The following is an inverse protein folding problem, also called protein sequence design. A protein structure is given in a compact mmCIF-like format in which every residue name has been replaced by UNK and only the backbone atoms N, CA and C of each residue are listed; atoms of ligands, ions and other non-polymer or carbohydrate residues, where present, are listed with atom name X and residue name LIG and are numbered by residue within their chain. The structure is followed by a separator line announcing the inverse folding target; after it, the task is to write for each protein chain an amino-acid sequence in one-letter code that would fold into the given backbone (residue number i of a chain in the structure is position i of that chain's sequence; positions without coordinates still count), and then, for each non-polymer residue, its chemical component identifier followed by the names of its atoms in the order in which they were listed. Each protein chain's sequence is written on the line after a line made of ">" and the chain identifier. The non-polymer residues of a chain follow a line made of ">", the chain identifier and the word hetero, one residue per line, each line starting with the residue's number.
data_IF_013532789708
#
_entry.id   IF_013532789708
#
_cell.length_a   1.000
_cell.length_b   1.000
_cell.length_c   1.000
_cell.angle_alpha   90.00
_cell.angle_beta   90.00
_cell.angle_gamma   90.00
#
_symmetry.space_group_name_H-M   'P 1'
#
loop_
_entity.id
_entity.type
_entity.pdbx_description
1 polymer ?
#
# COMPACT_ATOMS: atom_id res chain seq x y z
N UNK A 1 10.90 -41.52 -45.29
CA UNK A 1 10.17 -41.85 -44.12
C UNK A 1 8.41 -42.43 -44.31
N UNK A 2 7.81 -43.33 -44.21
CA UNK A 2 7.12 -44.53 -45.12
C UNK A 2 5.46 -43.48 -44.25
N UNK A 3 4.01 -43.75 -44.57
CA UNK A 3 3.05 -43.07 -44.56
C UNK A 3 2.77 -43.73 -43.09
N UNK A 4 3.22 -44.95 -43.05
CA UNK A 4 3.13 -45.93 -41.38
C UNK A 4 3.84 -44.82 -40.39
N UNK A 5 5.27 -45.17 -40.91
CA UNK A 5 6.10 -44.32 -40.04
C UNK A 5 5.66 -42.96 -39.42
N UNK A 6 5.35 -42.08 -40.39
CA UNK A 6 4.71 -40.95 -40.32
C UNK A 6 3.70 -40.95 -39.17
N UNK A 7 2.63 -41.48 -39.20
CA UNK A 7 1.37 -41.51 -38.41
C UNK A 7 1.84 -42.18 -37.25
N UNK A 8 2.64 -43.07 -37.46
CA UNK A 8 2.99 -42.80 -36.03
C UNK A 8 3.74 -42.20 -34.93
N UNK A 9 4.54 -41.17 -36.10
CA UNK A 9 4.99 -40.11 -34.85
C UNK A 9 4.40 -39.10 -34.70
N UNK A 10 3.25 -38.88 -35.58
CA UNK A 10 2.17 -38.07 -35.80
C UNK A 10 1.18 -38.05 -34.38
N UNK A 11 1.05 -39.19 -34.10
CA UNK A 11 0.42 -39.89 -32.86
C UNK A 11 1.21 -39.60 -31.90
N UNK A 12 2.45 -40.41 -31.16
CA UNK A 12 3.51 -39.77 -30.36
C UNK A 12 3.59 -38.60 -30.24
N UNK A 13 3.32 -37.70 -31.20
CA UNK A 13 3.55 -35.87 -30.92
C UNK A 13 2.35 -35.84 -30.30
N UNK A 14 1.33 -35.75 -30.79
CA UNK A 14 -0.23 -35.62 -30.40
C UNK A 14 -0.39 -36.00 -28.63
N UNK A 15 0.13 -37.55 -28.42
CA UNK A 15 0.29 -37.89 -27.01
C UNK A 15 0.92 -37.17 -26.32
N UNK A 16 1.67 -36.69 -26.72
CA UNK A 16 3.46 -35.75 -25.75
C UNK A 16 2.64 -34.67 -25.76
N UNK A 17 1.71 -33.99 -26.39
CA UNK A 17 1.49 -32.64 -26.24
C UNK A 17 -0.15 -32.46 -25.72
N UNK A 18 -0.84 -33.81 -25.83
CA UNK A 18 -1.50 -33.83 -24.50
C UNK A 18 -1.62 -34.36 -23.31
N UNK A 19 -0.84 -34.99 -23.01
CA UNK A 19 -0.21 -35.35 -21.51
C UNK A 19 0.36 -34.42 -20.62
N UNK A 20 1.90 -33.60 -21.51
CA UNK A 20 2.31 -32.19 -21.38
C UNK A 20 0.82 -31.39 -20.50
N UNK A 21 0.20 -31.06 -21.33
CA UNK A 21 -0.91 -29.89 -21.06
C UNK A 21 -1.89 -30.81 -19.84
N UNK A 22 -2.25 -31.82 -19.71
CA UNK A 22 -3.01 -32.20 -18.63
C UNK A 22 -1.55 -32.45 -17.53
N UNK A 23 -0.72 -32.88 -18.07
CA UNK A 23 0.47 -33.03 -16.11
C UNK A 23 0.60 -31.36 -15.76
N UNK A 24 0.52 -30.23 -17.15
CA UNK A 24 0.27 -28.99 -16.47
C UNK A 24 -0.87 -28.66 -15.78
N UNK A 25 -1.84 -29.21 -16.16
CA UNK A 25 -3.10 -29.03 -15.47
C UNK A 25 -3.64 -29.11 -13.61
N UNK A 26 -2.73 -30.57 -13.75
CA UNK A 26 -2.20 -31.48 -12.45
C UNK A 26 -1.69 -30.72 -11.46
N UNK A 27 -0.54 -29.84 -12.16
CA UNK A 27 0.32 -28.48 -11.17
C UNK A 27 -0.28 -27.48 -10.54
N UNK A 28 -1.52 -27.30 -11.29
CA UNK A 28 -2.09 -25.79 -10.32
C UNK A 28 -2.16 -26.13 -8.98
N UNK A 29 -1.71 -24.94 -8.23
CA UNK A 29 -1.52 -25.47 -6.87
C UNK A 29 -2.90 -24.96 -6.49
N UNK A 30 -3.22 -26.10 -5.55
CA UNK A 30 -4.57 -26.19 -4.84
C UNK A 30 -4.72 -24.38 -4.56
N UNK A 31 -5.76 -23.94 -4.25
CA UNK A 31 -6.37 -22.68 -4.19
C UNK A 31 -6.30 -22.45 -2.49
N UNK A 32 -5.76 -22.18 -2.07
CA UNK A 32 -5.36 -22.77 -0.25
C UNK A 32 -6.80 -22.26 0.11
N UNK A 33 -7.33 -23.02 0.93
CA UNK A 33 -8.80 -23.02 0.92
C UNK A 33 -9.47 -21.96 2.32
N UNK A 34 -8.45 -21.70 2.91
CA UNK A 34 -8.80 -20.28 3.84
C UNK A 34 -7.51 -19.79 4.33
N UNK A 35 -7.30 -18.30 4.02
CA UNK A 35 -6.25 -17.47 4.44
C UNK A 35 -6.48 -17.31 6.36
N UNK A 36 -4.81 -17.40 6.65
CA UNK A 36 -4.86 -17.20 8.07
C UNK A 36 -5.55 -16.10 8.32
N UNK A 37 -6.16 -16.30 9.88
CA UNK A 37 -7.18 -15.60 10.20
C UNK A 37 -6.25 -13.61 10.33
N UNK A 38 -5.17 -13.70 10.26
CA UNK A 38 -4.40 -12.63 10.03
C UNK A 38 -4.53 -11.82 9.01
N UNK A 39 -4.88 -12.48 7.31
CA UNK A 39 -4.69 -12.15 6.53
C UNK A 39 -6.33 -11.51 5.32
N UNK A 40 -5.62 -10.17 4.89
CA UNK A 40 -6.97 -9.98 4.40
C UNK A 40 -7.02 -9.92 2.95
N UNK A 41 -8.15 -9.92 2.26
CA UNK A 41 -8.10 -10.36 0.32
C UNK A 41 -7.92 -8.92 -0.01
N UNK A 42 -7.33 -8.32 -0.46
CA UNK A 42 -7.51 -6.76 -1.14
C UNK A 42 -7.55 -6.95 -2.61
N UNK A 43 -8.12 -7.85 -3.11
CA UNK A 43 -7.63 -7.74 -4.76
C UNK A 43 -8.24 -6.94 -5.45
N UNK A 44 -9.56 -6.27 -4.87
CA UNK A 44 -10.13 -5.27 -5.16
C UNK A 44 -9.27 -4.09 -5.29
N UNK A 45 -8.87 -3.94 -4.10
CA UNK A 45 -8.16 -2.32 -4.24
C UNK A 45 -7.00 -2.40 -5.00
N UNK A 46 -6.52 -3.82 -5.10
CA UNK A 46 -4.95 -3.96 -6.27
C UNK A 46 -5.50 -4.26 -7.51
N UNK A 47 -6.81 -3.67 -7.80
CA UNK A 47 -7.21 -3.64 -9.62
C UNK A 47 -7.38 -4.98 -10.23
N UNK A 48 -7.57 -6.66 -8.98
CA UNK A 48 -8.18 -7.42 -9.58
C UNK A 48 -7.11 -8.34 -9.48
N UNK A 49 -5.47 -7.35 -9.08
CA UNK A 49 -4.41 -8.49 -8.84
C UNK A 49 -4.59 -9.39 -7.50
N UNK A 50 -4.19 -10.53 -7.42
CA UNK A 50 -4.05 -10.95 -6.17
C UNK A 50 -3.26 -10.59 -4.66
N UNK A 51 -3.53 -9.53 -3.64
CA UNK A 51 -2.79 -9.04 -3.18
C UNK A 51 -3.24 -9.71 -1.94
N UNK A 52 -2.39 -10.21 -0.66
CA UNK A 52 -3.25 -10.42 0.85
C UNK A 52 -1.78 -10.12 1.12
N UNK A 53 -2.48 -9.08 2.62
CA UNK A 53 -2.37 -8.27 3.66
C UNK A 53 -2.30 -8.41 4.94
N UNK A 54 -1.21 -8.09 5.61
CA UNK A 54 -1.55 -8.47 7.12
C UNK A 54 -3.08 -6.75 7.49
N UNK A 55 -4.09 -7.83 8.34
CA UNK A 55 -5.38 -7.19 8.87
C UNK A 55 -4.80 -5.74 9.29
N UNK A 56 -3.71 -5.52 9.85
CA UNK A 56 -3.48 -4.23 10.49
C UNK A 56 -2.77 -2.92 9.69
N UNK A 57 -2.78 -3.51 8.12
CA UNK A 57 -2.61 -2.39 7.00
C UNK A 57 -4.05 -1.86 6.93
N UNK A 58 -3.57 -0.59 7.04
CA UNK A 58 -4.83 0.51 6.64
C UNK A 58 -4.94 1.17 5.31
N UNK A 59 -6.04 1.51 4.73
CA UNK A 59 -5.41 2.29 3.44
C UNK A 59 -6.81 3.83 3.24
N UNK A 60 -6.14 4.33 2.72
CA UNK A 60 -6.81 6.19 2.73
C UNK A 60 -6.86 6.03 1.34
N UNK A 61 -7.93 6.83 1.04
CA UNK A 61 -7.86 7.52 -0.75
C UNK A 61 -7.20 9.25 -0.48
N UNK A 62 -6.01 9.67 -1.12
CA UNK A 62 -5.35 10.86 -0.83
C UNK A 62 -6.86 11.27 -1.86
N UNK A 63 -6.49 13.30 -1.12
CA UNK A 63 -7.47 13.81 -1.98
C UNK A 63 -6.46 15.42 -1.70
N UNK A 64 -6.20 15.95 -2.44
CA UNK A 64 -5.42 17.10 -2.88
C UNK A 64 -3.99 17.28 -3.16
N UNK A 65 -3.35 18.09 -3.34
CA UNK A 65 -2.03 17.88 -4.29
C UNK A 65 -0.71 18.25 -3.51
N UNK A 66 -0.82 18.32 -2.02
CA UNK A 66 0.01 18.90 -1.05
C UNK A 66 1.64 17.78 -0.86
N UNK A 67 1.02 16.52 -1.33
CA UNK A 67 2.22 15.32 -1.13
C UNK A 67 3.08 15.09 -2.79
N UNK A 68 2.57 16.18 -3.84
CA UNK A 68 3.04 15.58 -5.00
C UNK A 68 4.71 16.31 -5.08
N UNK A 69 5.57 15.82 -5.77
CA UNK A 69 5.44 14.77 -6.34
C UNK A 69 5.70 13.09 -6.07
N UNK A 70 5.50 13.12 -4.58
CA UNK A 70 5.43 11.69 -3.76
C UNK A 70 4.03 10.91 -3.83
N UNK A 71 2.65 11.20 -4.01
CA UNK A 71 1.73 10.95 -4.38
C UNK A 71 0.58 11.81 -3.97
N UNK A 72 -0.15 11.97 -4.81
CA UNK A 72 -1.48 12.78 -5.62
C UNK A 72 -3.22 12.26 -5.62
N UNK A 73 -3.83 13.02 -6.14
CA UNK A 73 -5.29 13.11 -5.94
C UNK A 73 -5.38 12.06 -6.62
N UNK A 74 -6.36 10.83 -5.83
CA UNK A 74 -7.02 9.28 -6.15
C UNK A 74 -5.86 8.37 -5.52
N UNK A 75 -4.60 8.56 -5.64
CA UNK A 75 -3.89 7.43 -4.89
C UNK A 75 -4.35 6.88 -3.87
N UNK A 76 -4.09 5.51 -3.20
CA UNK A 76 -4.01 5.03 -1.78
C UNK A 76 -2.60 4.74 -1.08
N UNK A 77 -2.83 5.75 -0.01
CA UNK A 77 -2.08 5.18 0.44
C UNK A 77 -2.10 3.95 1.72
N UNK A 78 -1.14 3.07 2.00
CA UNK A 78 -1.25 2.14 3.07
C UNK A 78 -0.72 2.76 4.01
N UNK A 79 -1.10 2.43 5.80
CA UNK A 79 -0.02 2.85 6.87
C UNK A 79 -0.83 1.85 8.07
N UNK A 80 0.01 1.89 8.80
CA UNK A 80 0.14 1.33 10.03
C UNK A 80 0.08 1.75 11.36
N UNK A 81 -0.37 1.77 12.05
CA UNK A 81 -0.18 2.34 13.68
C UNK A 81 0.73 1.86 14.20
N UNK A 82 2.29 2.50 14.51
CA UNK A 82 3.35 2.72 15.23
C UNK A 82 3.58 3.18 16.43
N UNK A 83 4.03 2.84 17.25
CA UNK A 83 4.46 3.70 18.59
C UNK A 83 5.33 4.52 17.87
N UNK A 84 5.17 5.80 18.40
CA UNK A 84 6.19 7.37 18.21
C UNK A 84 7.25 7.28 18.08
N UNK A 85 7.79 6.60 19.01
CA UNK A 85 9.51 6.19 19.31
C UNK A 85 10.06 5.58 18.28
N UNK A 86 9.33 4.85 17.18
CA UNK A 86 9.47 4.14 16.08
C UNK A 86 9.87 5.30 15.07
N UNK A 87 9.16 5.96 15.01
CA UNK A 87 9.22 7.07 14.36
C UNK A 87 10.37 8.09 14.16
N UNK A 88 10.61 8.70 12.93
CA UNK A 88 12.02 8.86 12.40
C UNK A 88 11.94 10.17 11.30
N UNK A 89 12.71 11.15 11.16
CA UNK A 89 12.56 12.35 10.52
C UNK A 89 12.66 11.69 8.57
N UNK A 90 12.04 12.29 8.06
CA UNK A 90 11.47 11.65 6.57
C UNK A 90 10.53 10.56 6.32
N UNK A 91 9.43 10.46 7.54
CA UNK A 91 8.71 9.21 7.75
C UNK A 91 7.68 10.06 7.11
N UNK A 92 6.74 9.35 6.42
CA UNK A 92 5.20 10.11 5.82
C UNK A 92 4.22 9.40 7.45
N UNK A 93 3.53 10.08 7.73
CA UNK A 93 2.55 9.87 8.88
C UNK A 93 1.06 10.58 8.64
N UNK A 94 0.11 9.63 9.14
CA UNK A 94 -1.03 9.98 8.56
C UNK A 94 -1.31 10.34 10.54
N UNK A 95 -2.29 11.62 10.32
CA UNK A 95 -2.88 11.83 11.60
C UNK A 95 -3.99 12.92 11.29
N UNK A 96 -4.90 13.09 12.28
CA UNK A 96 -5.97 14.00 12.84
C UNK A 96 -5.71 15.42 12.60
N UNK A 97 -6.77 16.63 11.92
CA UNK A 97 -6.43 17.41 11.76
C UNK A 97 -6.06 18.62 13.25
N UNK A 98 -5.23 18.93 13.90
CA UNK A 98 -5.03 18.67 15.49
C UNK A 98 -5.41 19.91 15.89
N UNK A 99 -6.16 20.77 15.10
CA UNK A 99 -6.93 22.09 15.49
C UNK A 99 -8.33 22.23 14.76
N UNK A 100 -8.81 20.97 13.99
CA UNK A 100 -10.01 21.37 13.19
C UNK A 100 -10.84 19.52 13.16
N UNK A 101 -11.25 19.35 14.71
CA UNK A 101 -11.64 17.73 14.28
C UNK A 101 -12.35 17.25 13.86
N UNK A 102 -12.81 16.35 13.02
CA UNK A 102 -13.44 15.94 12.14
C UNK A 102 -13.61 16.09 10.63
N UNK A 103 -12.31 16.71 10.61
CA UNK A 103 -11.95 16.74 9.06
C UNK A 103 -10.73 15.74 8.46
N UNK A 104 -11.08 15.48 7.95
CA UNK A 104 -10.41 14.38 7.08
C UNK A 104 -8.87 14.04 7.72
N UNK A 105 -8.52 13.33 7.21
CA UNK A 105 -7.09 13.00 8.20
C UNK A 105 -5.87 13.54 7.31
N UNK A 106 -4.37 14.16 7.63
CA UNK A 106 -3.63 14.51 6.80
C UNK A 106 -2.78 13.46 6.56
N UNK A 107 -1.70 13.29 5.40
CA UNK A 107 -0.88 12.66 5.09
C UNK A 107 0.65 13.51 4.75
N UNK A 108 1.12 13.81 6.07
CA UNK A 108 2.33 14.90 5.43
C UNK A 108 3.89 14.01 6.35
N UNK A 109 4.97 15.00 5.89
CA UNK A 109 6.72 14.50 5.75
C UNK A 109 7.07 14.62 7.60
N UNK A 110 7.28 14.02 8.21
CA UNK A 110 8.36 14.60 9.52
C UNK A 110 9.51 15.22 8.78
N UNK A 111 9.59 16.76 9.33
CA UNK A 111 10.82 17.57 9.06
C UNK A 111 11.93 17.34 10.72
N UNK A 112 11.06 17.60 11.94
CA UNK A 112 11.45 17.45 12.78
C UNK A 112 10.61 16.77 14.02
N UNK A 113 11.48 15.96 15.11
CA UNK A 113 10.69 15.66 16.32
C UNK A 113 11.06 16.22 17.18
N UNK A 114 10.22 16.80 18.34
CA UNK A 114 10.70 17.31 19.88
C UNK A 114 10.17 16.31 20.67
N UNK A 115 10.84 15.69 21.72
CA UNK A 115 10.98 14.99 22.81
C UNK A 115 10.87 15.62 23.89
N UNK A 116 9.95 16.45 24.90
CA UNK A 116 9.37 16.94 26.12
C UNK A 116 8.66 16.69 26.81
N UNK A 117 8.78 15.61 27.15
CA UNK A 117 7.91 15.02 27.97
C UNK A 117 6.93 13.58 26.96
N UNK A 118 6.48 14.50 25.77
CA UNK A 118 5.44 13.51 25.19
C UNK A 118 5.93 13.68 23.79
N UNK A 119 5.81 12.66 22.43
CA UNK A 119 6.16 13.01 20.96
C UNK A 119 5.22 14.04 20.35
N UNK A 120 6.35 15.22 19.95
CA UNK A 120 5.32 16.16 18.62
C UNK A 120 6.33 16.04 16.98
N UNK A 121 5.71 15.96 16.48
CA UNK A 121 5.71 15.92 15.13
C UNK A 121 5.72 17.72 14.28
N UNK A 122 6.98 17.81 13.95
CA UNK A 122 6.54 18.96 13.12
C UNK A 122 6.62 18.34 11.57
N UNK A 123 5.61 18.86 10.72
CA UNK A 123 5.21 17.88 9.17
C UNK A 123 5.34 18.77 8.46
N UNK A 124 5.40 18.63 7.09
CA UNK A 124 5.29 19.36 6.00
C UNK A 124 4.68 18.29 4.61
N UNK A 125 4.10 18.83 4.15
CA UNK A 125 3.86 18.72 2.70
C UNK A 125 5.03 18.44 1.56
N UNK A 126 5.32 17.64 0.95
CA UNK A 126 6.15 17.41 -0.10
C UNK A 126 6.41 18.63 -1.33
N UNK A 127 4.88 19.14 -1.37
CA UNK A 127 4.27 20.04 -2.54
C UNK A 127 4.70 21.48 -1.53
N UNK A 128 4.40 21.58 -0.67
CA UNK A 128 4.44 23.04 0.50
C UNK A 128 5.79 23.68 0.32
N UNK A 129 5.47 24.77 0.41
CA UNK A 129 6.95 25.26 0.55
C UNK A 129 7.35 25.83 2.26
N UNK A 130 6.25 25.95 3.00
CA UNK A 130 6.52 26.46 4.23
C UNK A 130 5.71 24.88 5.41
N UNK A 131 6.23 24.64 6.54
CA UNK A 131 5.91 23.41 7.36
C UNK A 131 4.25 23.82 8.07
N UNK A 132 3.55 22.73 8.42
CA UNK A 132 2.61 22.78 9.01
C UNK A 132 2.82 23.68 10.37
N UNK A 133 3.61 24.00 10.93
CA UNK A 133 3.70 24.38 12.29
C UNK A 133 4.02 26.05 11.89
N UNK A 134 4.38 26.53 10.55
CA UNK A 134 4.54 27.84 10.30
C UNK A 134 3.80 28.66 8.99
N UNK A 135 2.32 27.77 9.08
CA UNK A 135 1.28 28.37 8.02
C UNK A 135 1.02 29.80 9.04
N UNK A 136 0.75 31.03 8.06
CA UNK A 136 -0.33 31.66 8.50
C UNK A 136 -1.52 31.52 9.19
N UNK A 137 -2.19 30.31 8.91
CA UNK A 137 -3.72 30.66 9.02
C UNK A 137 -3.77 29.08 9.88
N UNK A 138 -3.18 28.53 9.79
CA UNK A 138 -3.35 27.28 11.17
C UNK A 138 -2.13 26.47 11.25
N UNK A 139 -1.17 27.40 11.91
CA UNK A 139 -0.08 26.42 12.56
C UNK A 139 -0.26 25.06 13.93
N UNK A 140 0.45 24.37 13.43
CA UNK A 140 0.12 23.61 14.39
C UNK A 140 1.20 22.54 14.08
N UNK A 141 1.77 21.32 15.46
CA UNK A 141 2.48 20.73 15.51
C UNK A 141 1.88 18.86 15.87
N UNK A 142 2.06 17.88 15.15
CA UNK A 142 1.55 17.32 15.48
C UNK A 142 1.33 16.41 16.72
N UNK A 143 0.36 15.63 17.69
CA UNK A 143 0.84 15.07 18.93
C UNK A 143 0.50 14.04 18.72
N UNK A 144 1.40 12.70 19.66
CA UNK A 144 0.66 11.23 20.14
C UNK A 144 -0.58 11.29 19.85
N UNK A 145 -1.74 12.22 20.15
CA UNK A 145 -3.10 11.83 20.03
C UNK A 145 -3.77 11.94 19.00
N UNK A 146 -3.11 12.21 18.02
CA UNK A 146 -3.77 12.83 16.84
C UNK A 146 -2.65 12.41 16.19
N UNK A 147 -1.95 11.51 16.26
CA UNK A 147 -1.54 10.31 15.20
C UNK A 147 -2.28 9.01 14.98
N UNK A 148 -2.36 8.71 13.55
CA UNK A 148 -3.17 8.00 13.14
C UNK A 148 -2.28 6.39 13.18
N UNK A 149 -0.96 6.85 12.30
CA UNK A 149 0.11 5.65 12.26
C UNK A 149 1.10 6.17 10.58
N UNK A 150 2.08 5.50 10.05
CA UNK A 150 2.90 5.20 9.21
C UNK A 150 2.54 5.27 7.86
N UNK A 151 2.79 5.54 7.01
CA UNK A 151 2.30 5.44 5.69
C UNK A 151 3.98 4.56 5.18
N UNK A 152 3.42 3.25 4.52
CA UNK A 152 4.26 1.61 4.49
C UNK A 152 4.40 1.97 3.15
N UNK A 153 3.43 2.48 1.85
CA UNK A 153 3.19 1.99 0.60
C UNK A 153 2.22 3.19 0.02
N UNK A 154 2.65 3.49 -1.29
CA UNK A 154 1.47 4.06 -2.23
C UNK A 154 0.83 3.18 -3.29
N UNK A 155 -0.67 2.76 -3.67
CA UNK A 155 -1.18 2.42 -4.89
C UNK A 155 -1.00 3.59 -5.80
N UNK A 156 -0.36 3.86 -6.65
CA UNK A 156 -0.89 4.70 -7.72
C UNK A 156 -1.85 4.69 -8.67
N UNK A 157 -2.73 5.65 -8.56
CA UNK A 157 -4.25 5.33 -9.41
C UNK A 157 -3.55 5.08 -10.79
N UNK A 158 -4.21 4.41 -11.40
CA UNK A 158 -4.21 4.14 -12.96
C UNK A 158 -4.44 5.62 -13.86
N UNK A 159 -3.69 5.84 -14.73
CA UNK A 159 -3.92 6.84 -15.68
C UNK A 159 -4.97 6.25 -16.75
#
# INVERSE_FOLDING_TARGET
>A
MNKKTMAIFTLLVLVTITGIGWLSSALKPERVSSLPEEIDNWVELFNGYEAYLDRRISYSTVSGTSMEPTFGENDKVLWVEVDSAELKVGDIIIYDHPTKPGENPIAHRIIEIMKNGEYRFETKGDNRLESDAETAISAYFVSEDDLKGLVIGVIYAAE
#
